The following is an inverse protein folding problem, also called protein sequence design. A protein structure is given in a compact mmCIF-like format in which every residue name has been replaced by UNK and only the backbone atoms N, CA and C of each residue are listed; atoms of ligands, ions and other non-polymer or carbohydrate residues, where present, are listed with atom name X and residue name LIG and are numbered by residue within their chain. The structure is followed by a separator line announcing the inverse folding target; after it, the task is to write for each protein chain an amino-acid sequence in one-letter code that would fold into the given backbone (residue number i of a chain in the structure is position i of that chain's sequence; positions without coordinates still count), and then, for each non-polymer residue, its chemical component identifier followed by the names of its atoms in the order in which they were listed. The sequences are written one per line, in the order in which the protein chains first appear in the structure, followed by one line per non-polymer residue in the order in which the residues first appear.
data_IF_052989838186
#
_entry.id   IF_052989838186
#
_cell.length_a   1.000
_cell.length_b   1.000
_cell.length_c   1.000
_cell.angle_alpha   90.00
_cell.angle_beta   90.00
_cell.angle_gamma   90.00
#
_symmetry.space_group_name_H-M   'P 1'
#
loop_
_entity.id
_entity.type
_entity.pdbx_description
1 polymer ?
#
# COMPACT_ATOMS: atom_id res chain seq x y z
N UNK A 1 7.06 6.65 -7.24
CA UNK A 1 8.06 6.13 -8.07
C UNK A 1 8.28 4.33 -7.95
N UNK A 2 8.65 3.78 -8.78
CA UNK A 2 8.80 2.79 -9.04
C UNK A 2 10.22 2.22 -8.34
N UNK A 3 10.39 1.34 -7.47
CA UNK A 3 11.97 1.43 -6.80
C UNK A 3 12.29 -0.07 -7.59
N UNK A 4 11.68 -1.17 -7.77
CA UNK A 4 12.12 -2.11 -8.29
C UNK A 4 10.93 -2.73 -9.24
N UNK A 5 10.84 -3.99 -10.39
CA UNK A 5 9.42 -4.69 -10.57
C UNK A 5 9.91 -5.41 -11.44
N UNK A 6 9.00 -6.86 -11.77
CA UNK A 6 9.27 -7.79 -12.93
C UNK A 6 7.85 -8.17 -13.44
N UNK A 7 7.89 -8.07 -14.90
CA UNK A 7 6.34 -8.07 -15.84
C UNK A 7 5.45 -7.06 -15.23
N UNK A 8 5.59 -5.94 -14.81
CA UNK A 8 4.35 -4.47 -14.20
C UNK A 8 4.62 -3.82 -15.21
N UNK A 9 3.22 -3.23 -15.74
CA UNK A 9 2.69 -2.18 -16.44
C UNK A 9 2.00 -1.19 -15.74
N UNK A 10 1.88 0.17 -16.75
CA UNK A 10 1.51 0.77 -15.93
C UNK A 10 0.91 1.67 -17.38
N UNK A 11 -1.01 1.52 -17.13
CA UNK A 11 -2.02 2.19 -17.98
C UNK A 11 -1.71 3.55 -17.25
N UNK A 12 -1.50 4.92 -18.44
CA UNK A 12 -1.97 6.30 -18.08
C UNK A 12 -2.17 7.13 -19.48
N UNK A 13 -3.32 7.92 -19.35
CA UNK A 13 -4.24 8.30 -20.88
C UNK A 13 -4.33 7.76 -21.43
N UNK A 14 -5.08 6.28 -21.26
CA UNK A 14 -5.15 5.56 -21.96
C UNK A 14 -4.40 4.42 -22.62
N UNK A 15 -3.24 4.70 -22.81
CA UNK A 15 -1.91 4.27 -22.97
C UNK A 15 -0.92 3.04 -21.89
N UNK A 16 -0.94 1.92 -22.73
CA UNK A 16 -0.26 0.52 -21.57
C UNK A 16 0.99 0.08 -22.17
N UNK A 17 1.79 0.44 -20.90
CA UNK A 17 3.19 -0.07 -21.12
C UNK A 17 4.15 -0.60 -19.90
N UNK A 18 5.37 -1.10 -20.30
CA UNK A 18 5.91 -2.04 -19.26
C UNK A 18 6.21 -0.96 -18.30
N UNK A 19 6.72 -0.84 -16.98
CA UNK A 19 7.34 0.02 -15.95
C UNK A 19 8.86 -0.06 -15.69
N UNK A 20 9.37 0.76 -15.63
CA UNK A 20 10.98 0.45 -15.57
C UNK A 20 11.34 0.96 -14.08
N UNK A 21 12.60 0.83 -13.33
CA UNK A 21 12.89 0.83 -12.11
C UNK A 21 13.48 2.54 -11.94
N UNK A 22 12.70 3.67 -11.44
CA UNK A 22 12.88 5.21 -10.59
C UNK A 22 11.92 5.72 -12.49
N UNK A 23 11.01 5.05 -12.68
CA UNK A 23 9.98 5.97 -13.46
C UNK A 23 9.17 6.42 -12.46
N UNK A 24 8.30 7.64 -12.52
CA UNK A 24 7.02 7.85 -11.56
C UNK A 24 6.00 7.75 -12.07
N UNK A 25 5.49 7.06 -10.78
CA UNK A 25 3.78 7.05 -11.23
C UNK A 25 3.07 8.19 -10.38
N UNK A 26 1.98 8.70 -11.36
CA UNK A 26 1.57 9.98 -10.75
C UNK A 26 -0.15 9.68 -10.74
N UNK A 27 -0.95 10.50 -10.21
CA UNK A 27 -2.24 10.38 -10.41
C UNK A 27 -2.64 9.93 -11.65
N UNK A 28 -3.92 9.36 -11.46
CA UNK A 28 -4.72 8.94 -12.95
C UNK A 28 -4.17 7.54 -13.66
N UNK A 29 -2.67 7.27 -12.84
CA UNK A 29 -2.37 5.79 -13.77
C UNK A 29 -3.05 4.87 -13.01
N UNK A 30 -2.73 3.56 -13.30
CA UNK A 30 -2.98 2.33 -13.15
C UNK A 30 -1.74 1.37 -13.17
N UNK A 31 -1.43 0.62 -12.33
CA UNK A 31 -0.18 -0.25 -12.58
C UNK A 31 -1.44 -1.80 -12.37
N UNK A 32 -0.28 -2.48 -13.24
CA UNK A 32 -1.24 -4.35 -13.15
C UNK A 32 0.09 -4.57 -13.46
N UNK A 33 0.16 -6.03 -12.79
CA UNK A 33 1.52 -6.75 -12.44
C UNK A 33 0.32 -8.40 -12.82
N UNK A 34 1.68 -8.79 -14.02
CA UNK A 34 1.17 -10.38 -14.55
C UNK A 34 1.74 -11.55 -13.19
N UNK A 35 1.55 -12.62 -13.94
CA UNK A 35 1.72 -14.23 -13.26
C UNK A 35 3.14 -13.89 -12.84
N UNK A 36 3.59 -14.48 -11.53
CA UNK A 36 5.22 -14.41 -11.09
C UNK A 36 5.96 -13.02 -11.18
N UNK A 37 5.33 -12.16 -10.88
CA UNK A 37 5.55 -10.67 -10.91
C UNK A 37 5.43 -9.64 -9.66
N UNK A 38 5.82 -8.88 -9.82
CA UNK A 38 5.83 -7.80 -8.21
C UNK A 38 6.02 -6.13 -8.97
N UNK A 39 5.36 -5.45 -8.57
CA UNK A 39 6.05 -3.96 -8.19
C UNK A 39 6.32 -3.54 -7.02
N UNK A 40 7.37 -2.55 -6.70
CA UNK A 40 7.76 -2.18 -5.50
C UNK A 40 7.66 -0.36 -6.25
N UNK A 41 7.19 0.46 -5.18
CA UNK A 41 6.11 1.44 -5.06
C UNK A 41 7.01 2.59 -3.83
N UNK A 42 7.68 3.54 -4.23
CA UNK A 42 7.36 4.33 -3.28
C UNK A 42 6.15 5.68 -4.02
N UNK A 43 4.78 5.43 -3.39
CA UNK A 43 3.60 6.15 -3.54
C UNK A 43 4.14 7.99 -3.47
N UNK A 44 4.30 8.14 -2.07
CA UNK A 44 5.21 9.23 -1.32
C UNK A 44 6.05 9.02 -0.69
N UNK A 45 7.09 9.71 -0.14
CA UNK A 45 7.98 9.82 0.53
C UNK A 45 7.91 9.13 1.84
N UNK A 46 8.48 8.16 2.34
CA UNK A 46 7.92 7.26 3.64
C UNK A 46 6.33 6.77 3.12
N UNK A 47 5.97 6.61 1.91
CA UNK A 47 5.03 5.36 1.92
C UNK A 47 5.18 4.49 0.65
N UNK A 48 5.43 3.20 1.44
CA UNK A 48 6.28 2.40 0.42
C UNK A 48 4.96 1.22 0.34
N UNK A 49 4.93 0.92 -0.85
CA UNK A 49 4.15 -0.75 -1.45
C UNK A 49 4.89 -1.63 -2.30
N UNK A 50 4.46 -2.50 -1.95
CA UNK A 50 4.44 -4.00 -3.06
C UNK A 50 3.27 -4.31 -3.34
N UNK A 51 3.25 -4.42 -5.02
CA UNK A 51 1.97 -4.46 -5.57
C UNK A 51 2.47 -6.53 -6.00
N UNK A 52 1.84 -7.11 -5.54
CA UNK A 52 2.08 -8.74 -5.67
C UNK A 52 1.51 -9.13 -7.09
N UNK A 53 1.79 -10.13 -7.63
CA UNK A 53 1.44 -10.85 -8.68
C UNK A 53 0.11 -10.60 -9.15
N UNK A 54 -0.59 -10.75 -10.12
CA UNK A 54 -2.04 -10.32 -10.78
C UNK A 54 -3.14 -9.40 -9.88
N UNK A 55 -2.17 -8.54 -9.74
CA UNK A 55 -2.74 -7.27 -8.98
C UNK A 55 -2.87 -5.98 -9.86
N UNK A 56 -4.37 -5.01 -9.55
CA UNK A 56 -4.24 -3.82 -10.47
C UNK A 56 -4.69 -2.53 -9.09
N UNK A 57 -3.50 -1.84 -8.95
CA UNK A 57 -3.45 -0.72 -8.11
C UNK A 57 -3.98 0.23 -8.97
N UNK A 58 -4.75 1.51 -9.45
CA UNK A 58 -4.95 2.42 -9.54
C UNK A 58 -4.56 3.33 -8.42
N UNK A 59 -4.01 4.43 -8.84
CA UNK A 59 -3.79 5.93 -7.88
C UNK A 59 -4.79 6.76 -8.02
N UNK A 60 -5.27 7.24 -7.57
CA UNK A 60 -6.52 8.35 -7.72
C UNK A 60 -6.16 9.71 -7.10
N UNK A 61 -5.50 10.03 -5.77
CA UNK A 61 -4.82 11.39 -5.78
C UNK A 61 -2.90 10.58 -4.73
N UNK A 62 -2.16 11.92 -4.61
CA UNK A 62 -1.15 11.82 -4.03
C UNK A 62 -0.76 13.30 -3.77
N UNK A 63 -0.83 13.74 -2.67
CA UNK A 63 -0.55 15.06 -1.95
C UNK A 63 0.54 15.06 -0.76
N UNK A 64 1.10 16.06 -0.47
CA UNK A 64 2.24 16.65 -0.05
C UNK A 64 2.05 17.90 0.45
N UNK A 65 1.79 18.14 1.75
CA UNK A 65 1.89 19.90 2.55
C UNK A 65 3.45 19.89 2.87
N UNK A 66 3.34 20.84 2.74
CA UNK A 66 4.82 21.50 3.53
C UNK A 66 4.41 22.88 3.88
N UNK A 67 5.36 22.75 5.25
CA UNK A 67 5.14 24.03 5.86
C UNK A 67 5.83 25.65 5.66
N UNK A 68 6.29 25.38 4.78
CA UNK A 68 6.68 26.94 3.85
C UNK A 68 8.14 27.28 4.27
N UNK A 69 8.59 26.67 5.33
CA UNK A 69 9.74 26.94 5.79
C UNK A 69 11.22 26.03 5.18
N UNK A 70 12.04 26.75 4.47
CA UNK A 70 12.57 25.53 3.77
C UNK A 70 13.85 24.86 4.39
N UNK A 71 13.76 24.72 5.69
CA UNK A 71 14.28 23.91 6.55
C UNK A 71 13.96 22.49 5.91
N UNK A 72 14.80 20.99 6.12
CA UNK A 72 14.88 19.60 5.75
C UNK A 72 13.87 19.21 6.04
N UNK A 73 13.15 19.53 7.37
CA UNK A 73 11.64 18.74 8.41
C UNK A 73 10.83 19.55 7.67
N UNK A 74 10.30 20.09 6.72
CA UNK A 74 9.28 21.28 6.29
C UNK A 74 8.10 20.18 5.90
N UNK A 75 8.13 18.57 5.45
CA UNK A 75 7.09 18.26 5.30
C UNK A 75 6.18 17.92 6.23
N UNK A 76 4.80 18.35 6.40
CA UNK A 76 3.89 17.89 7.32
C UNK A 76 2.88 16.81 7.01
N UNK A 77 2.34 16.59 5.85
CA UNK A 77 1.72 15.72 5.77
C UNK A 77 1.78 15.22 4.04
N UNK A 78 1.94 13.68 3.79
CA UNK A 78 1.27 12.62 3.01
C UNK A 78 0.10 12.17 2.99
N UNK A 79 -0.48 11.88 1.95
CA UNK A 79 -1.82 11.23 1.50
C UNK A 79 -1.77 10.83 0.22
N UNK A 80 -1.64 9.15 0.57
CA UNK A 80 -1.95 9.12 -0.52
C UNK A 80 -3.50 8.22 -1.25
N UNK A 81 -3.74 8.40 -2.44
CA UNK A 81 -5.02 7.79 -2.86
C UNK A 81 -5.09 7.13 -3.57
N UNK A 82 -5.61 5.78 -3.33
CA UNK A 82 -5.51 4.30 -4.24
C UNK A 82 -6.87 3.50 -4.50
N UNK A 83 -7.26 2.50 -5.42
CA UNK A 83 -8.12 1.83 -5.55
C UNK A 83 -7.19 0.29 -6.13
N UNK A 84 -7.46 -0.68 -5.07
CA UNK A 84 -7.31 -1.83 -5.27
C UNK A 84 -8.14 -2.52 -6.15
N UNK A 85 -8.54 -2.81 -6.96
CA UNK A 85 -9.26 -3.44 -7.46
C UNK A 85 -9.25 -4.94 -7.96
N UNK A 86 -8.00 -5.73 -7.51
CA UNK A 86 -7.77 -6.88 -7.41
C UNK A 86 -6.50 -7.16 -7.00
N UNK A 87 -6.41 -8.35 -6.36
CA UNK A 87 -4.61 -9.32 -5.91
C UNK A 87 -4.56 -8.76 -4.94
N UNK A 88 -3.01 -8.98 -4.29
CA UNK A 88 -2.26 -8.80 -2.85
C UNK A 88 -1.52 -7.70 -3.10
N UNK A 89 -1.62 -6.80 -1.93
CA UNK A 89 -0.42 -5.82 -1.79
C UNK A 89 -0.25 -5.32 -0.30
N UNK A 90 1.00 -5.47 0.06
CA UNK A 90 1.59 -4.92 1.53
C UNK A 90 2.24 -3.68 1.17
N UNK A 91 1.78 -2.91 2.52
CA UNK A 91 1.88 -1.67 2.64
C UNK A 91 2.59 -1.09 4.15
N UNK A 92 3.88 0.04 3.47
CA UNK A 92 4.35 0.31 4.82
C UNK A 92 4.04 1.97 4.93
N UNK A 93 3.59 2.49 5.95
CA UNK A 93 4.10 3.89 6.24
C UNK A 93 5.00 4.15 7.44
N UNK A 94 5.99 5.14 7.11
CA UNK A 94 7.04 5.49 8.25
C UNK A 94 5.91 6.26 9.17
N UNK A 95 6.90 5.93 10.24
CA UNK A 95 6.44 7.23 11.46
C UNK A 95 7.76 8.25 11.81
N UNK A 96 7.07 9.10 11.42
CA UNK A 96 7.83 10.70 11.43
C UNK A 96 7.27 11.30 12.31
N UNK A 97 7.82 11.97 13.49
CA UNK A 97 7.65 12.67 14.50
C UNK A 97 7.01 14.30 14.35
N UNK A 98 7.48 14.80 12.84
CA UNK A 98 6.48 16.00 13.01
C UNK A 98 6.03 15.80 11.24
N UNK A 99 5.68 15.05 11.11
CA UNK A 99 4.53 14.15 9.69
C UNK A 99 3.71 13.33 9.40
N UNK A 100 2.86 13.79 9.48
CA UNK A 100 1.80 11.86 8.99
C UNK A 100 2.10 11.53 7.72
N UNK A 101 1.97 10.32 7.28
CA UNK A 101 1.48 9.80 6.62
C UNK A 101 0.42 8.71 6.63
N UNK A 102 -0.62 9.40 5.54
CA UNK A 102 -1.95 8.48 5.68
C UNK A 102 -2.03 7.70 4.58
N UNK A 103 -2.80 6.67 4.02
CA UNK A 103 -3.10 5.81 2.83
C UNK A 103 -4.35 5.56 2.81
N UNK A 104 -5.45 6.41 2.04
CA UNK A 104 -6.73 5.83 1.54
C UNK A 104 -6.81 5.00 0.62
N UNK A 105 -7.41 3.82 0.98
CA UNK A 105 -7.14 2.83 0.02
C UNK A 105 -8.60 2.08 -0.34
N UNK A 106 -9.18 1.94 -1.59
CA UNK A 106 -10.40 1.93 -1.68
C UNK A 106 -10.51 0.25 -2.53
N UNK A 107 -11.81 -1.11 -2.53
CA UNK A 107 -11.66 -1.84 -3.10
C UNK A 107 -12.85 -2.14 -2.82
N UNK A 108 -13.44 -3.15 -3.81
CA UNK A 108 -14.94 -3.23 -4.27
C UNK A 108 -15.57 -3.70 -2.61
N UNK A 109 -15.00 -4.10 -2.06
CA UNK A 109 -15.33 -4.69 -0.47
C UNK A 109 -15.24 -3.79 0.80
N UNK A 110 -14.52 -2.73 0.63
CA UNK A 110 -14.39 -2.05 1.43
C UNK A 110 -13.32 -1.06 1.42
N UNK A 111 -13.27 0.40 2.39
CA UNK A 111 -12.38 1.21 2.31
C UNK A 111 -11.31 0.88 3.81
N UNK A 112 -10.28 1.15 3.39
CA UNK A 112 -9.27 0.75 4.44
C UNK A 112 -8.40 2.32 4.03
N UNK A 113 -8.22 2.46 6.07
CA UNK A 113 -7.53 3.46 6.19
C UNK A 113 -6.31 3.52 7.20
N UNK A 114 -4.71 4.35 6.76
CA UNK A 114 -4.02 3.55 7.49
C UNK A 114 -2.91 4.91 7.49
N UNK A 115 -2.56 5.01 8.89
CA UNK A 115 -2.13 5.78 9.48
C UNK A 115 -0.33 5.48 9.48
N UNK A 116 0.47 6.75 10.07
CA UNK A 116 1.91 6.14 10.20
C UNK A 116 2.40 4.90 10.99
N UNK A 117 3.41 4.60 10.63
CA UNK A 117 3.60 3.30 11.76
C UNK A 117 3.09 2.00 11.03
N UNK A 118 1.96 1.78 10.02
CA UNK A 118 1.63 0.49 9.97
C UNK A 118 2.35 0.11 8.91
N UNK A 119 1.79 -0.97 9.36
CA UNK A 119 2.81 -2.41 8.30
C UNK A 119 1.66 -3.42 8.38
N UNK A 120 0.90 -3.47 6.90
CA UNK A 120 -0.35 -4.46 6.55
C UNK A 120 -0.06 -4.97 4.98
N UNK A 121 -0.98 -6.22 5.51
CA UNK A 121 -1.29 -7.27 4.18
C UNK A 121 -2.79 -6.93 3.35
N UNK A 122 -2.75 -6.59 2.52
CA UNK A 122 -4.24 -6.55 1.86
C UNK A 122 -4.43 -7.80 0.45
N UNK A 123 -5.11 -8.84 0.60
CA UNK A 123 -5.63 -9.46 -0.64
C UNK A 123 -7.11 -9.49 -1.11
N UNK A 124 -7.25 -8.57 -2.00
CA UNK A 124 -8.58 -8.45 -2.80
C UNK A 124 -8.76 -9.78 -3.94
N UNK A 125 -9.77 -10.30 -3.21
CA UNK A 125 -10.31 -11.42 -4.31
C UNK A 125 -11.74 -10.86 -4.96
N UNK A 126 -12.28 -11.91 -5.72
CA UNK A 126 -13.19 -11.29 -6.42
C UNK A 126 -14.56 -11.71 -5.67
N UNK A 127 -14.72 -12.31 -4.56
CA UNK A 127 -15.56 -12.84 -3.77
C UNK A 127 -15.45 -12.38 -2.09
N UNK A 128 -13.82 -12.26 -1.70
CA UNK A 128 -13.63 -11.73 -0.54
C UNK A 128 -12.39 -10.54 -0.61
N UNK A 129 -12.22 -10.00 0.79
CA UNK A 129 -10.79 -8.96 1.12
C UNK A 129 -10.59 -9.80 2.54
N UNK A 130 -9.12 -9.84 2.59
CA UNK A 130 -8.47 -9.95 3.72
C UNK A 130 -7.62 -9.21 3.80
N UNK A 131 -7.38 -8.14 5.77
CA UNK A 131 -6.67 -7.58 5.70
C UNK A 131 -6.00 -7.91 6.81
N UNK A 132 -4.44 -7.99 7.37
CA UNK A 132 -3.87 -8.70 8.27
C UNK A 132 -3.10 -6.87 8.89
N UNK A 133 -2.88 -6.82 9.63
CA UNK A 133 -1.88 -5.86 10.55
C UNK A 133 -0.84 -6.51 11.05
N UNK A 134 0.53 -6.11 10.62
CA UNK A 134 1.47 -6.65 11.51
C UNK A 134 2.11 -5.96 12.20
N UNK A 135 1.78 -4.24 11.79
CA UNK A 135 2.55 -2.93 12.68
C UNK A 135 1.37 -2.34 12.90
N UNK A 136 1.15 -1.51 13.82
CA UNK A 136 0.49 -0.06 13.54
C UNK A 136 -1.24 -0.26 13.98
N UNK A 137 -2.06 0.48 13.16
CA UNK A 137 -3.36 -0.29 13.08
C UNK A 137 -4.08 0.06 11.81
N UNK A 138 -5.19 -0.70 11.45
CA UNK A 138 -5.67 -0.31 10.04
C UNK A 138 -7.05 -0.08 10.26
N UNK A 139 -7.58 1.20 10.10
CA UNK A 139 -9.27 0.69 10.07
C UNK A 139 -10.09 0.65 8.43
N UNK A 140 -10.60 -0.59 8.89
CA UNK A 140 -11.58 -1.04 8.03
C UNK A 140 -13.37 -0.89 7.75
N UNK A 141 -13.69 -0.10 6.81
CA UNK A 141 -15.35 0.12 6.61
C UNK A 141 -15.83 -0.84 5.30
N UNK A 142 -16.02 -1.77 5.88
CA UNK A 142 -17.46 -2.51 4.69
C UNK A 142 -18.09 -1.70 3.72
N UNK A 143 -18.12 -2.01 2.56
CA UNK A 143 -18.90 -1.10 1.91
C UNK A 143 -20.13 -1.80 1.87
N UNK A 144 -20.83 -2.10 2.67
CA UNK A 144 -22.28 -2.95 2.74
C UNK A 144 -22.37 -2.68 4.12
N UNK A 145 -21.86 -2.38 4.99
CA UNK A 145 -21.90 -2.23 6.71
C UNK A 145 -21.67 -0.47 7.12
N UNK A 146 -21.86 -0.40 8.34
CA UNK A 146 -22.29 0.93 9.09
C UNK A 146 -21.52 0.99 9.55
N UNK A 147 -20.22 0.13 10.23
CA UNK A 147 -19.51 0.45 10.80
C UNK A 147 -17.75 0.18 10.45
N UNK A 148 -17.25 0.66 11.22
CA UNK A 148 -15.88 0.89 10.86
C UNK A 148 -14.92 0.27 12.18
N UNK A 149 -14.27 -1.20 11.25
CA UNK A 149 -13.45 -2.12 12.39
C UNK A 149 -11.86 -1.26 12.10
N UNK A 150 -11.45 -1.12 13.72
CA UNK A 150 -9.97 -0.89 13.91
C UNK A 150 -9.18 -2.70 13.92
N UNK A 151 -7.77 -2.66 13.01
CA UNK A 151 -7.40 -4.22 13.32
C UNK A 151 -5.91 -3.63 13.49
N UNK A 152 -5.87 -4.35 14.88
CA UNK A 152 -4.31 -4.26 15.56
C UNK A 152 -3.38 -4.72 15.45
N UNK A 153 -1.88 -4.79 15.80
CA UNK A 153 -0.82 -5.99 15.56
C UNK A 153 -1.15 -7.18 15.68
N UNK A 154 -1.22 -7.98 14.67
CA UNK A 154 -1.81 -10.00 14.52
C UNK A 154 -3.04 -9.92 14.33
N UNK A 155 -3.57 -9.01 14.27
CA UNK A 155 -5.25 -9.43 13.81
C UNK A 155 -5.34 -9.35 12.34
N UNK A 156 -6.45 -9.77 12.05
CA UNK A 156 -6.82 -10.01 10.80
C UNK A 156 -8.53 -10.01 10.46
N UNK A 157 -8.97 -9.10 9.46
CA UNK A 157 -10.14 -8.97 9.42
C UNK A 157 -10.71 -9.98 8.19
N UNK A 158 -11.60 -10.22 7.53
CA UNK A 158 -12.23 -11.31 6.27
C UNK A 158 -13.62 -10.16 5.72
N UNK A 159 -13.61 -9.41 4.71
CA UNK A 159 -14.75 -8.84 4.60
C UNK A 159 -15.06 -9.81 3.38
N UNK A 160 -16.56 -10.55 3.49
CA UNK A 160 -16.90 -10.96 2.39
C UNK A 160 -18.81 -10.68 1.58
N UNK A 161 -19.21 -11.46 1.30
CA UNK A 161 -20.68 -11.35 1.13
C UNK A 161 -21.65 -11.64 2.45
N UNK A 162 -21.33 -12.05 3.61
CA UNK A 162 -21.82 -12.16 4.76
C UNK A 162 -21.68 -11.13 5.86
N UNK A 163 -20.43 -10.18 5.16
CA UNK A 163 -20.06 -9.40 6.40
C UNK A 163 -18.38 -9.48 6.76
N UNK A 164 -18.19 -8.54 7.62
CA UNK A 164 -16.86 -8.32 8.29
C UNK A 164 -16.86 -9.21 9.61
N UNK A 165 -15.63 -10.03 9.31
CA UNK A 165 -15.16 -10.86 10.23
C UNK A 165 -14.39 -10.69 10.66
N UNK A 166 -14.09 -10.62 12.29
CA UNK A 166 -12.52 -10.70 12.84
C UNK A 166 -12.07 -12.44 12.97
N UNK A 167 -11.25 -12.69 11.45
CA UNK A 167 -10.60 -13.87 11.55
C UNK A 167 -10.18 -14.32 13.02
N UNK A 168 -10.40 -15.62 13.54
CA UNK A 168 -9.35 -16.30 14.21
C UNK A 168 -8.02 -16.66 13.40
N UNK A 169 -7.08 -16.34 13.94
CA UNK A 169 -6.13 -16.22 13.24
C UNK A 169 -5.59 -17.95 13.07
N UNK A 170 -4.92 -18.98 11.97
CA UNK A 170 -4.47 -19.65 11.68
C UNK A 170 -2.87 -18.77 12.16
N UNK A 171 -2.87 -19.93 13.30
CA UNK A 171 -0.90 -19.27 13.26
C UNK A 171 -0.03 -19.44 12.66
N UNK A 172 -0.62 -20.54 11.51
CA UNK A 172 0.25 -20.82 10.64
C UNK A 172 0.33 -19.74 9.69
N UNK A 173 -0.62 -19.62 8.93
CA UNK A 173 -0.97 -18.21 8.01
C UNK A 173 -0.52 -16.66 8.66
N UNK A 174 -0.90 -16.96 9.90
CA UNK A 174 0.00 -15.16 10.27
C UNK A 174 1.47 -14.85 10.76
N UNK A 175 1.99 -16.24 11.06
CA UNK A 175 3.27 -16.12 10.88
C UNK A 175 3.91 -16.19 9.52
N UNK A 176 3.40 -16.90 8.49
CA UNK A 176 3.35 -16.92 7.13
C UNK A 176 3.58 -14.98 6.78
N UNK A 177 2.09 -14.79 6.99
CA UNK A 177 2.33 -13.20 6.53
C UNK A 177 2.77 -12.19 7.29
N UNK A 178 3.07 -12.20 8.38
CA UNK A 178 4.27 -11.47 9.22
C UNK A 178 5.49 -11.80 8.60
N UNK A 179 5.67 -12.87 8.17
CA UNK A 179 7.06 -12.55 7.53
C UNK A 179 7.48 -12.27 6.22
N UNK A 180 6.70 -12.08 5.32
CA UNK A 180 5.88 -11.62 4.39
C UNK A 180 6.00 -10.17 4.30
N UNK A 181 5.14 -9.22 5.42
CA UNK A 181 5.02 -8.27 5.67
C UNK A 181 6.66 -7.50 6.14
N UNK A 182 7.56 -8.15 6.91
CA UNK A 182 8.38 -7.41 6.79
C UNK A 182 10.10 -7.98 6.58
N UNK A 183 9.89 -8.90 5.64
CA UNK A 183 10.62 -9.17 4.32
C UNK A 183 10.62 -8.35 3.32
N UNK A 184 9.45 -7.76 3.17
CA UNK A 184 8.78 -7.09 1.50
C UNK A 184 9.69 -5.52 2.60
N UNK A 185 9.16 -5.19 3.64
CA UNK A 185 9.58 -3.93 4.64
C UNK A 185 10.56 -3.91 4.31
N UNK A 186 11.99 -4.79 4.36
CA UNK A 186 13.30 -4.90 4.71
C UNK A 186 13.66 -4.64 3.13
N UNK A 187 13.10 -5.14 2.27
CA UNK A 187 13.10 -4.62 0.32
C UNK A 187 12.51 -3.28 0.08
N UNK A 188 11.33 -2.94 0.07
CA UNK A 188 11.20 -1.77 -0.08
C UNK A 188 11.90 -0.46 0.99
N UNK A 189 12.32 -0.59 2.18
CA UNK A 189 14.08 0.15 2.68
C UNK A 189 15.09 0.56 2.03
N UNK A 190 15.66 -0.80 2.00
CA UNK A 190 16.42 -0.59 1.35
C UNK A 190 16.68 -0.53 -0.46
N UNK A 191 15.93 -0.69 -1.08
CA UNK A 191 15.50 -0.24 -2.49
C UNK A 191 14.73 1.17 -2.26
N UNK A 192 14.38 2.09 -1.65
CA UNK A 192 14.53 3.35 -1.62
C UNK A 192 15.66 4.14 -0.86
N UNK A 193 16.23 3.37 -0.07
CA UNK A 193 17.46 4.17 0.59
C UNK A 193 18.76 4.44 -0.84
N UNK A 194 18.56 3.02 -1.34
CA UNK A 194 19.75 2.83 -2.39
C UNK A 194 19.34 4.46 -3.46
N UNK A 195 17.81 4.30 -3.60
CA UNK A 195 18.04 5.55 -4.74
C UNK A 195 17.91 7.07 -4.12
N UNK A 196 17.31 7.10 -2.61
CA UNK A 196 18.15 8.63 -2.22
C UNK A 196 19.24 8.89 -2.31
N UNK A 197 20.20 7.97 -2.40
CA UNK A 197 21.69 8.30 -2.59
C UNK A 197 22.45 8.75 -3.68
N UNK A 198 21.01 8.60 -4.85
CA UNK A 198 21.45 8.95 -6.11
C UNK A 198 21.52 10.76 -6.69
N UNK A 199 21.71 10.86 -6.91
CA UNK A 199 22.07 12.31 -7.32
C UNK A 199 20.77 12.89 -7.80
N UNK A 200 20.40 13.63 -7.87
CA UNK A 200 19.14 14.69 -8.34
C UNK A 200 19.18 14.54 -9.71
N UNK A 201 19.09 14.13 -11.01
CA UNK A 201 18.99 14.65 -12.29
C UNK A 201 18.10 15.49 -12.94
#
# INVERSE_FOLDING_TARGET
MVLDGRNAFVTAKGETRPVFAGENIFRGSTVETAFDSFLDLALLPGLLARVDSKSALAITDLKIAIDGNETADGMRERIARAQLRAGRMIVRLDEHLFSTSQLHLETSRAKIDAGSAALFLVDARADSLEVFCARGHVDVAPAKADHTSTIWPHERIRVDASGAHHASPDPIATKSDYGDCFRVEHLLQFEFEERRQLPPW
#
